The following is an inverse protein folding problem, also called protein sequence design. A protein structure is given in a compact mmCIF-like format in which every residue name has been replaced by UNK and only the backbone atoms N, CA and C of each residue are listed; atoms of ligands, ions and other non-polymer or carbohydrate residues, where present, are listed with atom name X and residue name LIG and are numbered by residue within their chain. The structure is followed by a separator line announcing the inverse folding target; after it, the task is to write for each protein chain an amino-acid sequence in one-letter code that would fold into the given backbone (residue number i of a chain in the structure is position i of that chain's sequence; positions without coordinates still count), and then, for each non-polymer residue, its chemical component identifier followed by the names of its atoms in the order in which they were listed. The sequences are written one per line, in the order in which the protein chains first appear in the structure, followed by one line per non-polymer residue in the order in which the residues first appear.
data_IF_249995172263
#
_entry.id   IF_249995172263
#
_cell.length_a   1.000
_cell.length_b   1.000
_cell.length_c   1.000
_cell.angle_alpha   90.00
_cell.angle_beta   90.00
_cell.angle_gamma   90.00
#
_symmetry.space_group_name_H-M   'P 1'
#
loop_
_entity.id
_entity.type
_entity.pdbx_description
1 polymer ?
#
# COMPACT_ATOMS: atom_id res chain seq x y z
N UNK A 1 23.75 -16.33 -1.36
CA UNK A 1 24.09 -16.98 -2.80
C UNK A 1 24.82 -17.74 -3.70
N UNK A 2 26.33 -17.32 -3.06
CA UNK A 2 27.44 -18.01 -3.28
C UNK A 2 26.77 -19.98 -2.82
N UNK A 3 26.42 -20.27 -1.86
CA UNK A 3 25.98 -21.32 -1.06
C UNK A 3 25.01 -22.32 -1.26
N UNK A 4 23.82 -21.95 -2.83
CA UNK A 4 22.69 -22.07 -3.28
C UNK A 4 23.10 -22.90 -4.47
N UNK A 5 24.03 -22.72 -4.87
CA UNK A 5 24.67 -23.75 -5.94
C UNK A 5 23.42 -22.82 -7.73
N UNK A 6 22.55 -21.80 -7.00
CA UNK A 6 21.60 -21.37 -8.09
C UNK A 6 22.40 -20.43 -8.68
N UNK A 7 21.96 -20.40 -10.33
CA UNK A 7 22.31 -19.30 -10.99
C UNK A 7 21.22 -18.23 -11.05
N UNK A 8 21.29 -17.16 -10.57
CA UNK A 8 20.13 -16.60 -10.82
C UNK A 8 20.35 -14.82 -11.39
N UNK A 9 20.78 -15.18 -12.60
CA UNK A 9 20.76 -14.48 -14.06
C UNK A 9 19.23 -14.75 -14.23
N UNK A 10 18.73 -13.33 -14.91
CA UNK A 10 17.27 -13.26 -15.67
C UNK A 10 16.08 -13.40 -14.34
N UNK A 11 16.38 -13.59 -12.93
CA UNK A 11 15.25 -13.80 -11.73
C UNK A 11 15.05 -12.14 -12.14
N UNK A 12 13.72 -12.39 -11.29
CA UNK A 12 13.46 -11.06 -10.57
C UNK A 12 13.73 -10.46 -9.09
N UNK A 13 14.58 -9.56 -8.78
CA UNK A 13 14.98 -8.96 -7.63
C UNK A 13 13.63 -7.96 -7.61
N UNK A 14 12.64 -7.73 -6.28
CA UNK A 14 12.31 -7.06 -5.58
C UNK A 14 12.99 -6.28 -4.39
N UNK A 15 13.71 -5.27 -4.57
CA UNK A 15 14.48 -4.21 -4.14
C UNK A 15 14.10 -3.46 -3.23
N UNK A 16 14.84 -3.69 -1.63
CA UNK A 16 14.27 -3.02 -0.49
C UNK A 16 15.95 -1.72 -0.47
N UNK A 17 16.01 -1.02 -1.14
CA UNK A 17 17.50 -0.32 -1.24
C UNK A 17 16.91 0.71 -1.18
N UNK A 18 16.23 1.80 -0.79
CA UNK A 18 15.75 3.00 -0.95
C UNK A 18 14.67 3.80 0.35
N UNK A 19 14.54 4.67 0.25
CA UNK A 19 13.64 5.42 1.13
C UNK A 19 12.22 4.80 0.29
N UNK A 20 11.34 5.01 0.69
CA UNK A 20 9.69 5.33 0.41
C UNK A 20 9.53 4.09 -0.92
N UNK A 21 10.47 3.73 -1.20
CA UNK A 21 9.91 2.74 -2.34
C UNK A 21 10.75 1.48 -2.56
N UNK A 22 10.06 0.26 -3.10
CA UNK A 22 10.79 -0.49 -3.49
C UNK A 22 10.63 -0.87 -5.19
N UNK A 23 11.39 -1.38 -5.63
CA UNK A 23 11.81 -1.35 -7.30
C UNK A 23 11.82 -3.17 -7.52
N UNK A 24 11.26 -3.34 -9.08
CA UNK A 24 11.30 -4.25 -9.69
C UNK A 24 12.44 -4.20 -10.33
N UNK A 25 13.33 -5.03 -10.56
CA UNK A 25 14.57 -4.99 -11.82
C UNK A 25 15.29 -6.56 -12.03
N UNK A 26 15.51 -7.13 -12.72
CA UNK A 26 15.93 -8.32 -13.49
C UNK A 26 17.51 -8.25 -13.15
N UNK A 27 17.42 -9.62 -12.51
CA UNK A 27 19.48 -9.85 -12.60
C UNK A 27 19.97 -9.56 -13.88
N UNK A 28 20.82 -9.07 -13.98
CA UNK A 28 21.49 -8.86 -15.70
C UNK A 28 22.29 -10.12 -15.37
N UNK A 29 23.82 -9.91 -14.29
CA UNK A 29 24.50 -10.93 -13.99
C UNK A 29 24.31 -11.35 -12.97
N UNK A 30 25.19 -12.65 -12.05
CA UNK A 30 25.16 -13.04 -11.10
C UNK A 30 26.54 -13.97 -11.43
N UNK A 31 27.30 -13.36 -9.73
CA UNK A 31 29.09 -13.94 -9.65
C UNK A 31 28.89 -14.32 -8.25
N UNK A 32 29.18 -15.92 -7.60
CA UNK A 32 29.57 -15.78 -6.53
C UNK A 32 28.03 -15.23 -5.50
N UNK A 33 28.38 -14.16 -4.48
CA UNK A 33 27.42 -13.48 -3.86
C UNK A 33 27.03 -12.20 -4.49
N UNK A 34 27.16 -12.18 -5.69
CA UNK A 34 26.91 -10.44 -6.04
C UNK A 34 26.09 -10.59 -7.38
N UNK A 35 25.16 -10.05 -7.43
CA UNK A 35 24.34 -10.17 -8.72
C UNK A 35 24.36 -8.02 -9.19
N UNK A 36 23.98 -7.83 -10.66
CA UNK A 36 24.07 -6.44 -10.97
C UNK A 36 22.77 -6.20 -11.54
N UNK A 37 21.91 -5.19 -11.82
CA UNK A 37 20.31 -5.08 -12.02
C UNK A 37 20.52 -3.77 -12.38
N UNK A 38 19.15 -3.32 -13.46
CA UNK A 38 19.13 -1.84 -13.99
C UNK A 38 19.34 -0.56 -12.65
N UNK A 39 19.80 0.28 -12.93
CA UNK A 39 19.65 1.42 -11.33
C UNK A 39 18.28 1.42 -11.16
N UNK A 40 18.42 2.13 -10.12
CA UNK A 40 17.15 2.37 -9.12
C UNK A 40 17.64 3.78 -9.05
N UNK A 41 16.47 4.94 -8.94
CA UNK A 41 16.62 6.17 -8.73
C UNK A 41 17.56 6.37 -7.10
N UNK A 42 18.31 6.76 -7.27
CA UNK A 42 19.12 7.01 -6.09
C UNK A 42 18.17 8.14 -5.37
N UNK A 43 18.15 7.81 -4.38
CA UNK A 43 17.53 8.78 -2.86
C UNK A 43 17.46 7.89 -1.87
N UNK A 44 18.30 8.47 -1.23
CA UNK A 44 18.15 7.85 0.34
C UNK A 44 18.85 6.41 0.22
N UNK A 45 19.53 5.64 -0.23
CA UNK A 45 20.08 4.66 -0.10
C UNK A 45 19.78 4.06 1.35
N UNK A 46 19.04 3.14 1.61
CA UNK A 46 18.77 2.79 3.19
C UNK A 46 18.37 1.02 2.81
N UNK A 47 18.43 0.38 4.28
CA UNK A 47 18.20 -1.02 4.08
C UNK A 47 19.19 -2.06 3.17
N UNK A 48 18.96 -2.34 2.18
CA UNK A 48 19.46 -3.45 1.25
C UNK A 48 19.19 -4.61 1.30
N UNK A 49 17.82 -4.46 1.53
CA UNK A 49 17.30 -5.91 1.64
C UNK A 49 16.24 -6.10 0.24
N UNK A 50 16.56 -7.57 -0.23
CA UNK A 50 15.91 -7.93 -1.57
C UNK A 50 15.11 -9.35 -1.14
N UNK A 51 14.48 -9.65 -2.18
CA UNK A 51 14.13 -11.40 -2.55
C UNK A 51 14.09 -11.41 -3.91
N UNK A 52 13.71 -12.80 -4.23
CA UNK A 52 14.14 -13.10 -6.01
C UNK A 52 12.97 -13.81 -5.70
N UNK A 53 12.41 -13.62 -6.94
CA UNK A 53 11.16 -14.42 -8.07
C UNK A 53 11.69 -14.66 -9.27
N UNK A 54 11.03 -15.58 -10.09
CA UNK A 54 10.52 -15.58 -11.47
C UNK A 54 11.21 -16.58 -12.18
N UNK A 55 12.08 -17.48 -11.26
CA UNK A 55 12.75 -19.12 -11.77
C UNK A 55 11.96 -20.40 -11.33
N UNK A 56 12.50 -21.33 -12.23
CA UNK A 56 11.84 -22.61 -11.94
C UNK A 56 12.35 -23.05 -10.72
N UNK A 57 13.85 -22.95 -10.44
CA UNK A 57 14.64 -23.55 -8.93
C UNK A 57 14.80 -22.93 -7.95
N UNK A 58 13.02 -21.30 -8.05
CA UNK A 58 12.61 -21.21 -6.72
C UNK A 58 11.70 -21.55 -6.22
N UNK A 59 11.17 -23.06 -7.17
CA UNK A 59 10.24 -23.59 -6.66
C UNK A 59 10.33 -24.61 -5.58
N UNK A 60 10.13 -24.17 -4.58
CA UNK A 60 10.85 -25.09 -3.29
C UNK A 60 9.66 -25.61 -2.37
N UNK A 61 8.36 -24.45 -2.42
CA UNK A 61 7.76 -24.30 -1.14
C UNK A 61 6.13 -24.93 -1.82
N UNK A 62 5.10 -25.04 -0.78
CA UNK A 62 4.21 -25.75 -1.80
C UNK A 62 3.28 -24.27 -1.98
N UNK A 63 2.60 -24.19 -2.73
CA UNK A 63 1.72 -23.16 -3.19
C UNK A 63 2.17 -21.78 -4.18
N UNK A 64 3.58 -22.56 -4.58
CA UNK A 64 4.57 -21.75 -5.27
C UNK A 64 4.10 -22.19 -6.72
N UNK A 65 4.25 -21.37 -7.52
CA UNK A 65 4.09 -21.24 -9.54
C UNK A 65 5.17 -20.74 -10.54
N UNK A 66 5.42 -20.77 -11.27
CA UNK A 66 5.99 -20.71 -12.40
C UNK A 66 5.72 -20.64 -13.72
N UNK A 67 5.74 -19.58 -14.42
CA UNK A 67 5.34 -19.46 -15.85
C UNK A 67 6.67 -19.51 -16.70
N UNK A 68 6.78 -20.75 -17.37
CA UNK A 68 7.81 -20.31 -18.80
C UNK A 68 6.74 -19.80 -19.69
N UNK A 69 7.06 -18.46 -19.98
CA UNK A 69 6.62 -18.08 -21.29
C UNK A 69 7.01 -18.22 -22.26
N UNK A 70 8.07 -18.97 -22.69
CA UNK A 70 8.15 -19.37 -24.43
C UNK A 70 7.85 -21.19 -24.61
N UNK A 71 7.56 -21.54 -23.71
CA UNK A 71 6.55 -22.85 -23.71
C UNK A 71 5.26 -22.60 -23.45
N UNK A 72 4.93 -21.80 -22.78
CA UNK A 72 3.59 -21.56 -22.36
C UNK A 72 3.12 -22.57 -21.31
N UNK A 73 4.19 -22.72 -20.42
CA UNK A 73 4.27 -24.33 -19.31
C UNK A 73 3.85 -23.55 -18.36
N UNK A 74 3.09 -23.32 -16.90
CA UNK A 74 2.77 -23.31 -15.98
C UNK A 74 3.18 -24.30 -14.91
N UNK A 75 4.44 -24.06 -14.09
CA UNK A 75 4.86 -25.29 -13.48
C UNK A 75 4.27 -24.87 -11.87
N UNK A 76 3.85 -25.64 -11.04
CA UNK A 76 3.12 -25.63 -10.00
C UNK A 76 3.69 -26.24 -8.86
N UNK A 77 3.74 -25.82 -7.04
CA UNK A 77 4.81 -26.96 -6.57
C UNK A 77 3.48 -26.98 -5.66
N UNK A 78 2.24 -28.26 -5.92
CA UNK A 78 1.21 -28.40 -5.04
C UNK A 78 1.07 -29.20 -3.68
N UNK A 79 0.32 -28.21 -2.80
CA UNK A 79 0.04 -28.56 -2.03
C UNK A 79 -0.09 -30.23 -1.43
N UNK A 80 0.19 -30.40 -0.31
CA UNK A 80 0.39 -32.11 0.41
C UNK A 80 0.39 -32.99 -0.88
N UNK A 81 1.07 -32.78 -1.61
CA UNK A 81 1.95 -33.97 -3.08
C UNK A 81 0.20 -34.29 -3.44
N UNK A 82 -0.56 -33.31 -3.78
CA UNK A 82 -1.69 -33.41 -4.73
C UNK A 82 -1.41 -33.37 -6.86
N UNK A 83 -2.39 -34.27 -7.12
CA UNK A 83 -2.25 -34.15 -8.72
C UNK A 83 -2.77 -32.41 -8.77
N UNK A 84 -1.71 -31.55 -9.84
CA UNK A 84 -2.56 -30.73 -9.99
C UNK A 84 -3.60 -30.40 -11.37
N UNK A 85 -3.43 -31.52 -11.53
CA UNK A 85 -4.62 -31.69 -12.70
C UNK A 85 -5.94 -32.24 -11.96
N UNK A 86 -6.18 -32.39 -10.72
CA UNK A 86 -7.26 -33.23 -10.26
C UNK A 86 -7.45 -31.73 -9.16
N UNK A 87 -6.92 -30.37 -8.98
CA UNK A 87 -7.27 -29.49 -8.53
C UNK A 87 -7.81 -28.43 -9.18
N UNK A 88 -8.83 -27.18 -8.93
CA UNK A 88 -9.43 -26.13 -9.03
C UNK A 88 -8.46 -25.36 -8.88
N UNK A 89 -7.58 -24.70 -10.55
CA UNK A 89 -6.45 -24.13 -10.63
C UNK A 89 -7.46 -22.59 -11.21
N UNK A 90 -7.78 -21.68 -10.64
CA UNK A 90 -7.79 -20.38 -11.37
C UNK A 90 -6.76 -19.05 -11.51
N UNK A 91 -6.51 -18.96 -12.86
CA UNK A 91 -6.07 -17.77 -12.88
C UNK A 91 -6.78 -16.16 -13.86
N UNK A 92 -6.01 -15.32 -13.13
CA UNK A 92 -6.68 -13.49 -13.55
C UNK A 92 -6.61 -13.70 -14.93
N UNK A 93 -7.40 -13.21 -15.58
CA UNK A 93 -7.52 -13.24 -16.82
C UNK A 93 -7.85 -11.70 -17.87
N UNK A 94 -8.51 -10.70 -16.52
CA UNK A 94 -8.70 -9.47 -16.52
C UNK A 94 -8.50 -9.07 -15.19
N UNK A 95 -8.14 -7.59 -15.50
CA UNK A 95 -8.05 -6.50 -14.84
C UNK A 95 -9.10 -6.51 -13.60
N UNK A 96 -10.46 -5.88 -14.35
CA UNK A 96 -11.82 -5.44 -14.01
C UNK A 96 -12.86 -5.57 -14.38
N UNK A 97 -13.55 -6.28 -13.34
CA UNK A 97 -15.04 -7.25 -13.32
C UNK A 97 -15.89 -6.16 -13.78
N UNK A 98 -15.72 -4.84 -13.24
CA UNK A 98 -16.39 -3.64 -13.71
C UNK A 98 -15.71 -2.26 -14.19
N UNK A 99 -15.71 -1.99 -14.92
CA UNK A 99 -15.34 -1.16 -15.95
C UNK A 99 -16.49 0.07 -15.95
N UNK A 100 -16.73 0.88 -15.27
CA UNK A 100 -17.64 1.89 -15.67
C UNK A 100 -16.94 3.00 -15.93
N UNK A 101 -18.07 4.05 -16.51
CA UNK A 101 -17.73 5.45 -17.23
C UNK A 101 -18.46 6.15 -17.39
N UNK A 102 -18.24 7.32 -17.61
CA UNK A 102 -19.56 8.59 -17.08
C UNK A 102 -20.89 8.24 -16.46
N UNK A 103 -21.32 7.55 -15.43
CA UNK A 103 -22.42 7.06 -14.87
C UNK A 103 -22.69 7.07 -13.51
N UNK A 104 -23.24 8.00 -12.92
CA UNK A 104 -23.50 8.16 -11.62
C UNK A 104 -24.13 7.48 -10.93
N UNK A 105 -24.29 7.36 -9.67
CA UNK A 105 -25.07 6.52 -8.79
C UNK A 105 -25.25 5.06 -9.01
N UNK A 106 -23.82 4.48 -9.46
CA UNK A 106 -23.83 2.93 -9.67
C UNK A 106 -23.44 2.51 -8.76
N UNK A 107 -24.14 0.88 -8.49
CA UNK A 107 -24.04 0.18 -6.98
C UNK A 107 -23.62 -0.78 -7.32
N UNK A 108 -22.00 -1.13 -7.10
CA UNK A 108 -21.71 -2.62 -6.54
C UNK A 108 -21.96 -3.24 -5.12
N UNK A 109 -22.64 -4.53 -4.81
CA UNK A 109 -23.18 -4.80 -3.69
C UNK A 109 -23.05 -6.56 -3.56
N UNK A 110 -22.75 -6.89 -2.44
CA UNK A 110 -22.85 -8.03 -1.84
C UNK A 110 -22.06 -9.41 -2.48
N UNK A 111 -20.76 -8.66 -3.13
CA UNK A 111 -20.26 -9.70 -4.52
C UNK A 111 -18.79 -10.00 -3.90
N UNK A 112 -18.90 -11.23 -4.08
CA UNK A 112 -17.41 -11.76 -3.97
C UNK A 112 -16.56 -11.89 -5.61
N UNK A 113 -15.45 -11.07 -5.42
CA UNK A 113 -14.59 -10.82 -6.51
C UNK A 113 -12.97 -11.87 -5.90
N UNK A 114 -12.84 -12.51 -7.47
CA UNK A 114 -11.86 -13.00 -7.12
C UNK A 114 -10.35 -12.97 -8.28
N UNK A 115 -9.28 -12.36 -8.04
CA UNK A 115 -8.31 -12.06 -9.19
C UNK A 115 -9.05 -11.00 -10.11
N UNK A 116 -9.94 -10.40 -9.84
CA UNK A 116 -10.13 -9.29 -10.44
C UNK A 116 -10.81 -8.36 -9.13
N UNK A 117 -10.72 -6.80 -10.17
CA UNK A 117 -11.84 -5.41 -9.37
C UNK A 117 -12.64 -4.62 -9.77
N UNK A 118 -12.51 -3.60 -9.47
CA UNK A 118 -13.56 -2.21 -10.43
C UNK A 118 -13.04 -1.23 -10.73
N UNK A 119 -13.53 -0.71 -11.62
CA UNK A 119 -12.92 0.80 -12.14
C UNK A 119 -14.29 1.73 -12.24
N UNK A 120 -14.22 3.09 -11.68
CA UNK A 120 -15.15 3.87 -11.58
C UNK A 120 -14.36 5.45 -12.63
N UNK A 121 -14.84 5.53 -13.77
CA UNK A 121 -14.16 6.68 -14.60
C UNK A 121 -14.96 7.77 -14.53
N UNK A 122 -15.30 9.34 -13.79
CA UNK A 122 -16.44 9.96 -14.12
C UNK A 122 -17.48 9.53 -13.55
N UNK A 123 -17.46 9.11 -12.71
CA UNK A 123 -18.39 8.58 -12.20
C UNK A 123 -19.19 9.20 -10.70
N UNK A 124 -19.95 9.89 -10.12
CA UNK A 124 -20.01 10.11 -8.51
C UNK A 124 -21.10 9.54 -8.32
N UNK A 125 -21.01 9.49 -7.28
CA UNK A 125 -22.10 9.12 -5.75
C UNK A 125 -21.52 7.37 -6.45
N UNK A 126 -21.05 6.73 -6.59
CA UNK A 126 -20.93 5.16 -6.68
C UNK A 126 -20.63 4.79 -5.49
N UNK A 127 -21.25 3.49 -5.42
CA UNK A 127 -21.33 2.61 -3.66
C UNK A 127 -20.92 1.09 -4.09
N UNK A 128 -19.97 0.93 -3.27
CA UNK A 128 -18.90 -0.64 -3.15
C UNK A 128 -19.76 -0.73 -1.97
N UNK A 129 -20.50 -1.61 -1.37
CA UNK A 129 -20.82 -2.02 -0.11
C UNK A 129 -20.83 -3.59 -0.27
N UNK A 130 -20.82 -4.15 0.91
CA UNK A 130 -20.63 -5.74 1.19
C UNK A 130 -20.02 -6.57 0.48
N UNK A 131 -19.07 -5.89 0.05
CA UNK A 131 -18.20 -6.85 -1.03
C UNK A 131 -16.75 -7.55 -0.49
N UNK A 132 -16.46 -9.04 -1.27
CA UNK A 132 -15.20 -9.28 -0.76
C UNK A 132 -14.61 -9.72 -2.16
N UNK A 133 -13.21 -8.93 -1.70
CA UNK A 133 -12.17 -8.67 -3.18
C UNK A 133 -11.19 -9.65 -2.48
N UNK A 134 -10.56 -10.83 -2.99
CA UNK A 134 -9.73 -11.69 -2.90
C UNK A 134 -8.75 -11.33 -4.24
N UNK A 135 -7.30 -10.89 -3.98
CA UNK A 135 -6.18 -10.98 -5.16
C UNK A 135 -7.05 -9.72 -6.45
N UNK A 136 -7.24 -9.01 -6.02
CA UNK A 136 -8.15 -7.80 -6.48
C UNK A 136 -7.15 -7.23 -7.77
N UNK A 137 -6.02 -7.43 -7.04
CA UNK A 137 -4.77 -6.91 -7.64
C UNK A 137 -3.26 -7.68 -8.01
N UNK A 138 -2.41 -7.48 -8.70
CA UNK A 138 -1.36 -8.19 -8.94
C UNK A 138 -0.24 -7.72 -10.03
N UNK A 139 0.72 -7.65 -9.91
CA UNK A 139 1.61 -7.31 -10.67
C UNK A 139 1.68 -8.38 -12.01
N UNK A 140 2.00 -8.23 -13.30
CA UNK A 140 2.71 -9.12 -14.51
C UNK A 140 3.64 -9.37 -14.35
N UNK A 141 4.61 -9.41 -13.36
CA UNK A 141 5.80 -9.24 -13.72
C UNK A 141 6.40 -11.00 -13.97
N UNK A 142 5.82 -11.49 -13.52
CA UNK A 142 6.14 -13.20 -13.65
C UNK A 142 5.76 -13.64 -15.17
N UNK A 143 4.76 -12.76 -15.54
CA UNK A 143 4.59 -12.87 -17.09
C UNK A 143 5.34 -12.08 -17.96
N UNK A 144 6.44 -11.52 -17.64
CA UNK A 144 7.27 -11.20 -18.46
C UNK A 144 7.39 -9.26 -18.53
N UNK A 145 6.22 -8.62 -17.81
CA UNK A 145 6.02 -7.62 -17.64
C UNK A 145 6.25 -6.75 -16.32
N UNK A 146 7.74 -6.46 -16.15
CA UNK A 146 8.46 -6.09 -15.27
C UNK A 146 8.20 -4.43 -15.53
N UNK A 147 8.15 -3.65 -14.49
CA UNK A 147 8.03 -2.33 -14.21
C UNK A 147 7.11 -1.88 -14.00
N UNK A 148 6.06 -2.35 -14.53
CA UNK A 148 4.39 -1.93 -14.37
C UNK A 148 3.74 -1.77 -13.05
N UNK A 149 2.83 -0.84 -12.67
CA UNK A 149 2.38 -1.04 -11.83
C UNK A 149 0.71 -1.91 -11.87
N UNK A 150 0.56 -2.81 -11.02
CA UNK A 150 -0.98 -3.46 -11.13
C UNK A 150 -2.25 -2.36 -11.44
N UNK A 151 -3.22 -2.84 -12.37
CA UNK A 151 -4.24 -2.53 -12.06
C UNK A 151 -5.21 -2.64 -10.69
N UNK A 152 -5.46 -1.05 -10.31
CA UNK A 152 -6.23 -2.00 -8.57
C UNK A 152 -7.62 -1.41 -8.81
N UNK A 153 -7.77 -0.90 -7.40
CA UNK A 153 -9.57 -0.88 -7.34
C UNK A 153 -9.44 0.50 -7.22
N UNK A 154 -10.15 1.33 -8.33
CA UNK A 154 -9.74 2.78 -8.73
C UNK A 154 -11.25 3.90 -8.89
N UNK A 155 -11.16 4.92 -8.64
CA UNK A 155 -11.83 5.90 -8.49
C UNK A 155 -11.12 6.89 -9.10
N UNK A 156 -11.26 7.42 -10.38
CA UNK A 156 -10.85 8.75 -10.88
C UNK A 156 -11.97 9.20 -11.79
N UNK A 157 -11.38 10.81 -11.46
CA UNK A 157 -12.84 12.06 -12.15
C UNK A 157 -14.09 11.67 -11.67
N UNK A 158 -14.31 10.85 -10.94
CA UNK A 158 -15.14 10.80 -9.70
C UNK A 158 -15.50 11.11 -8.75
N UNK A 159 -16.50 12.17 -7.83
CA UNK A 159 -16.40 12.93 -6.95
C UNK A 159 -17.64 12.05 -5.84
N UNK A 160 -17.96 12.24 -4.36
CA UNK A 160 -18.80 11.52 -3.21
C UNK A 160 -19.00 9.67 -3.66
N UNK A 161 -18.05 8.77 -4.19
CA UNK A 161 -17.87 7.99 -3.68
C UNK A 161 -18.12 7.23 -2.96
N UNK A 162 -18.36 5.92 -2.54
CA UNK A 162 -18.41 5.15 -0.95
C UNK A 162 -18.37 3.71 -0.99
N UNK A 163 -17.30 3.57 -0.61
CA UNK A 163 -16.51 1.66 -0.46
C UNK A 163 -17.09 1.97 0.98
N UNK A 164 -17.81 0.43 1.58
CA UNK A 164 -17.70 0.71 2.87
C UNK A 164 -18.85 -0.82 2.73
N UNK A 165 -18.20 -1.37 4.68
CA UNK A 165 -18.55 -2.75 4.69
C UNK A 165 -17.75 -3.86 3.52
N UNK A 166 -16.84 -3.59 3.30
CA UNK A 166 -16.17 -4.83 2.36
C UNK A 166 -14.50 -4.83 2.76
N UNK A 167 -14.08 -6.17 2.26
CA UNK A 167 -12.90 -6.56 2.59
C UNK A 167 -11.79 -6.32 1.06
N UNK A 168 -10.93 -5.72 1.59
CA UNK A 168 -10.05 -6.25 0.67
C UNK A 168 -9.15 -6.86 1.54
N UNK A 169 -8.11 -7.77 0.63
CA UNK A 169 -6.89 -9.07 0.90
C UNK A 169 -6.64 -9.02 -0.30
N UNK A 170 -4.62 -9.76 0.58
CA UNK A 170 -4.12 -10.47 -0.88
C UNK A 170 -4.37 -9.74 -1.99
N UNK A 171 -3.35 -8.09 -2.12
CA UNK A 171 -3.19 -7.60 -3.00
C UNK A 171 -1.92 -7.36 -3.32
N UNK A 172 -1.02 -7.21 -4.68
CA UNK A 172 0.73 -7.36 -4.71
C UNK A 172 0.61 -5.73 -4.67
N UNK A 173 0.12 -4.46 -5.17
CA UNK A 173 -0.04 -3.09 -4.96
C UNK A 173 -1.14 -2.68 -3.81
N UNK A 174 -1.50 -1.54 -4.05
CA UNK A 174 -2.36 -0.72 -3.45
C UNK A 174 -3.91 -1.34 -3.10
N UNK A 175 -4.79 -0.52 -2.30
CA UNK A 175 -5.83 -1.89 -2.31
C UNK A 175 -6.81 -1.04 -2.59
N UNK A 176 -6.32 0.36 -3.00
CA UNK A 176 -7.44 1.57 -3.06
C UNK A 176 -6.93 2.78 -3.88
N UNK A 177 -7.49 3.17 -4.49
CA UNK A 177 -7.09 5.15 -4.88
C UNK A 177 -9.05 5.51 -5.41
N UNK A 178 -8.79 6.64 -4.94
CA UNK A 178 -10.09 7.51 -4.95
C UNK A 178 -9.40 9.10 -5.13
N UNK A 179 -10.17 9.52 -6.29
CA UNK A 179 -9.12 11.16 -6.37
C UNK A 179 -10.40 11.73 -6.84
N UNK A 180 -10.79 13.09 -6.75
CA UNK A 180 -11.61 13.93 -6.75
C UNK A 180 -12.06 14.41 -5.36
N UNK A 181 -12.43 13.54 -4.53
CA UNK A 181 -12.15 14.03 -3.28
C UNK A 181 -13.77 13.92 -3.24
N UNK A 182 -14.66 14.00 -1.49
CA UNK A 182 -15.88 13.97 -1.12
C UNK A 182 -16.23 12.47 -0.94
N UNK A 183 -15.27 11.80 -0.85
CA UNK A 183 -15.37 10.20 -0.80
C UNK A 183 -15.59 10.00 0.39
N UNK A 184 -15.90 8.39 0.89
CA UNK A 184 -15.94 7.91 2.13
C UNK A 184 -15.52 6.72 1.94
N UNK A 185 -14.70 5.84 3.24
CA UNK A 185 -14.24 4.64 3.31
C UNK A 185 -14.31 4.41 4.68
N UNK A 186 -15.48 3.37 4.94
CA UNK A 186 -16.05 3.16 6.10
C UNK A 186 -16.50 1.78 6.53
N UNK A 187 -15.87 0.68 7.50
CA UNK A 187 -16.29 -0.39 8.28
C UNK A 187 -15.44 -1.18 6.96
N UNK A 188 -14.61 -0.91 6.63
CA UNK A 188 -13.70 -2.03 5.85
C UNK A 188 -12.78 -2.77 6.64
N UNK A 189 -12.06 -3.79 5.91
CA UNK A 189 -11.22 -4.54 6.55
C UNK A 189 -10.42 -4.75 5.36
N UNK A 190 -8.75 -4.15 5.61
CA UNK A 190 -7.71 -4.31 4.57
C UNK A 190 -6.78 -4.86 4.84
N UNK A 191 -6.48 -6.18 4.66
CA UNK A 191 -5.45 -7.60 4.92
C UNK A 191 -4.29 -8.02 3.94
N UNK A 192 -3.55 -7.72 4.51
CA UNK A 192 -2.32 -8.69 3.54
C UNK A 192 -2.03 -7.47 2.09
N UNK A 193 -2.07 -6.26 1.92
CA UNK A 193 -1.87 -5.68 1.12
C UNK A 193 -0.75 -4.76 0.86
N UNK A 194 -0.38 -4.24 -0.38
CA UNK A 194 1.07 -4.22 -1.03
C UNK A 194 2.08 -5.28 -0.60
N UNK A 195 1.85 -6.04 -0.86
CA UNK A 195 3.18 -7.35 -0.83
C UNK A 195 4.55 -7.23 -0.87
N UNK A 196 4.23 -6.74 -2.30
CA UNK A 196 5.78 -6.20 -3.46
C UNK A 196 6.00 -5.10 -3.35
N UNK A 197 4.69 -4.16 -3.53
CA UNK A 197 4.72 -2.72 -3.13
C UNK A 197 5.65 -1.91 -4.43
N UNK A 198 5.62 -2.42 -5.60
CA UNK A 198 7.08 -2.15 -6.52
C UNK A 198 6.63 -0.91 -7.69
N UNK A 199 7.77 0.02 -7.76
CA UNK A 199 7.50 0.91 -8.61
C UNK A 199 6.43 1.54 -9.04
N UNK A 200 5.72 1.73 -7.44
CA UNK A 200 5.20 2.74 -7.54
C UNK A 200 4.86 4.37 -7.69
N UNK A 201 4.23 4.79 -8.45
CA UNK A 201 4.25 6.54 -8.65
C UNK A 201 4.43 7.24 -7.00
N UNK A 202 5.37 8.23 -6.88
CA UNK A 202 5.06 8.93 -5.49
C UNK A 202 5.50 8.25 -4.27
N UNK A 203 5.07 8.61 -3.30
CA UNK A 203 4.89 7.56 -1.83
C UNK A 203 3.87 6.21 -1.74
N UNK A 204 4.90 5.08 -1.78
CA UNK A 204 4.10 4.16 -1.89
C UNK A 204 2.99 3.90 -0.67
N UNK A 205 1.89 3.89 -1.32
CA UNK A 205 0.37 4.18 -0.50
C UNK A 205 -0.45 2.84 -0.43
N UNK A 206 -0.86 1.82 0.68
CA UNK A 206 -1.97 1.13 0.65
C UNK A 206 -2.89 1.85 0.56
N UNK A 207 -3.43 3.07 0.80
CA UNK A 207 -4.91 3.93 0.36
C UNK A 207 -4.62 5.29 0.45
N UNK A 208 -4.93 5.58 -1.65
CA UNK A 208 -4.79 7.18 -1.46
C UNK A 208 -5.94 7.36 -1.59
N UNK A 209 -6.24 8.48 -0.93
CA UNK A 209 -7.14 9.46 -1.28
C UNK A 209 -7.03 11.27 -1.79
N UNK A 210 -7.09 11.38 -2.59
CA UNK A 210 -7.13 12.64 -3.77
C UNK A 210 -8.52 13.86 -3.16
N UNK A 211 -7.89 14.97 -3.91
CA UNK A 211 -9.15 15.82 -3.25
C UNK A 211 -9.50 16.45 -1.81
N UNK A 212 -10.59 17.20 -1.50
CA UNK A 212 -10.96 17.55 -0.67
C UNK A 212 -12.15 17.15 0.45
N UNK A 213 -11.90 17.10 1.59
CA UNK A 213 -13.49 16.55 1.80
C UNK A 213 -13.68 15.05 2.44
N UNK A 214 -12.57 14.16 2.55
CA UNK A 214 -12.74 12.41 2.52
C UNK A 214 -12.96 12.15 3.80
N UNK A 215 -13.67 10.99 3.97
CA UNK A 215 -13.81 10.39 5.32
C UNK A 215 -13.44 9.15 5.16
N UNK A 216 -12.13 8.75 6.14
CA UNK A 216 -11.70 7.56 6.57
C UNK A 216 -12.19 6.74 7.68
N UNK A 217 -13.16 5.79 8.33
CA UNK A 217 -13.99 5.88 9.44
C UNK A 217 -14.03 4.33 10.01
N UNK A 218 -13.69 4.29 10.75
CA UNK A 218 -14.26 2.24 11.23
C UNK A 218 -13.52 1.37 10.63
N UNK A 219 -12.42 1.66 9.99
CA UNK A 219 -11.84 0.58 9.30
C UNK A 219 -11.12 0.05 9.93
N UNK A 220 -10.21 -1.30 9.45
CA UNK A 220 -9.38 -1.82 10.44
C UNK A 220 -8.34 -2.66 9.27
N UNK A 221 -7.02 -2.33 9.46
CA UNK A 221 -6.09 -2.40 8.22
C UNK A 221 -4.73 -3.27 8.90
N UNK A 222 -4.29 -3.96 8.51
CA UNK A 222 -3.07 -4.73 8.93
C UNK A 222 -2.52 -6.11 7.56
N UNK A 223 -1.24 -6.32 8.27
CA UNK A 223 -0.21 -6.58 7.47
C UNK A 223 -0.01 -6.27 5.44
N UNK A 224 0.06 -5.09 6.00
CA UNK A 224 0.80 -3.88 5.40
C UNK A 224 1.89 -3.77 4.08
N UNK A 225 2.26 -3.69 3.35
CA UNK A 225 3.83 -3.54 3.21
C UNK A 225 4.38 -2.38 2.17
N UNK A 226 3.56 -1.15 2.25
CA UNK A 226 3.65 0.04 1.58
C UNK A 226 4.19 0.83 2.60
N UNK A 227 4.92 1.72 2.41
CA UNK A 227 5.61 3.19 3.01
C UNK A 227 4.44 3.80 3.93
N UNK A 228 3.49 4.16 3.30
CA UNK A 228 1.99 4.78 3.67
C UNK A 228 0.97 4.04 3.84
N UNK A 229 0.50 3.86 4.94
CA UNK A 229 -0.97 3.27 4.78
C UNK A 229 -1.98 4.07 4.30
N UNK A 230 -2.09 5.18 4.74
CA UNK A 230 -3.26 5.87 4.49
C UNK A 230 -2.63 7.61 3.66
N UNK A 231 -3.47 7.87 2.85
CA UNK A 231 -2.92 9.60 2.25
C UNK A 231 -4.51 9.89 2.23
N UNK A 232 -4.50 10.87 2.79
CA UNK A 232 -6.28 11.23 3.09
C UNK A 232 -6.24 12.37 2.39
N UNK A 233 -5.92 13.32 1.42
CA UNK A 233 -6.38 14.42 0.70
C UNK A 233 -6.50 15.61 1.60
N UNK A 234 -7.03 16.64 1.21
CA UNK A 234 -7.08 17.77 2.13
C UNK A 234 -8.79 17.92 2.97
N UNK A 235 -8.85 18.42 4.34
CA UNK A 235 -10.01 18.57 4.99
C UNK A 235 -10.49 17.34 5.33
N UNK A 236 -9.48 16.21 5.26
CA UNK A 236 -10.18 14.57 5.41
C UNK A 236 -10.65 14.60 7.13
N UNK A 237 -11.36 14.29 7.44
CA UNK A 237 -11.56 13.27 8.14
C UNK A 237 -11.53 11.88 8.46
N UNK A 238 -10.53 11.32 9.86
CA UNK A 238 -9.68 10.33 9.87
C UNK A 238 -10.47 9.73 11.31
N UNK A 239 -11.14 8.82 11.21
CA UNK A 239 -11.52 8.93 12.86
C UNK A 239 -11.84 7.02 13.31
N UNK A 240 -11.69 6.87 14.43
CA UNK A 240 -12.55 5.58 14.48
C UNK A 240 -11.78 4.12 13.86
N UNK A 241 -10.56 4.04 13.60
CA UNK A 241 -9.70 3.39 12.40
C UNK A 241 -9.25 2.85 13.54
N UNK A 242 -8.38 1.36 13.40
CA UNK A 242 -7.47 0.38 13.64
C UNK A 242 -6.52 0.34 13.00
N UNK A 243 -5.28 0.47 13.04
CA UNK A 243 -3.98 0.39 11.82
C UNK A 243 -3.31 -0.69 13.08
N UNK A 244 -2.31 -1.56 12.08
CA UNK A 244 -1.63 -2.06 13.19
C UNK A 244 -0.44 -2.89 11.94
N UNK A 245 0.43 -3.51 12.66
CA UNK A 245 1.76 -4.69 11.58
C UNK A 245 1.34 -4.12 10.05
N UNK A 246 2.55 -3.07 10.11
CA UNK A 246 2.80 -2.56 9.04
C UNK A 246 4.24 -2.39 9.08
N UNK A 247 4.33 -2.08 7.35
CA UNK A 247 5.54 -1.51 6.91
C UNK A 247 6.75 -2.89 6.50
N UNK A 248 6.05 -4.22 6.20
CA UNK A 248 6.63 -5.25 5.89
C UNK A 248 7.56 -5.26 4.83
N UNK A 249 7.50 -4.14 3.65
CA UNK A 249 8.34 -3.93 2.44
C UNK A 249 9.30 -2.48 2.58
N UNK A 250 8.63 -2.06 3.27
CA UNK A 250 8.91 -0.16 3.27
C UNK A 250 8.85 0.19 4.86
N UNK A 251 9.97 0.72 5.68
CA UNK A 251 9.55 1.30 6.87
C UNK A 251 9.64 2.64 6.91
N UNK A 252 9.86 3.48 5.59
CA UNK A 252 9.61 4.58 5.98
C UNK A 252 8.51 5.30 6.15
N UNK A 253 7.63 6.39 6.40
CA UNK A 253 6.35 6.46 6.43
C UNK A 253 5.49 6.10 7.28
N UNK A 254 4.55 6.46 7.59
CA UNK A 254 3.72 6.35 8.63
C UNK A 254 1.92 5.59 8.44
N UNK A 255 1.44 5.12 9.38
CA UNK A 255 -0.04 4.54 9.21
C UNK A 255 -0.93 5.49 8.76
N UNK A 256 -0.97 7.10 9.33
CA UNK A 256 -1.74 8.08 8.55
C UNK A 256 -0.21 8.90 8.56
N UNK A 257 -0.31 9.28 6.91
CA UNK A 257 1.01 10.55 6.47
C UNK A 257 -0.27 11.26 5.67
N UNK A 258 0.46 12.42 6.19
CA UNK A 258 0.09 13.79 5.46
C UNK A 258 1.26 14.68 4.73
N UNK A 259 1.25 14.76 3.46
CA UNK A 259 2.23 14.99 2.95
C UNK A 259 2.56 16.19 2.13
N UNK A 260 3.55 16.85 1.94
CA UNK A 260 3.92 17.75 1.26
C UNK A 260 2.66 18.52 0.39
N UNK A 261 2.40 19.62 0.22
CA UNK A 261 1.93 20.06 -0.72
C UNK A 261 0.07 20.21 -0.49
N UNK A 262 0.02 19.12 0.47
CA UNK A 262 -1.42 18.63 0.65
C UNK A 262 -2.18 18.85 2.43
N UNK A 263 -3.33 18.40 2.25
CA UNK A 263 -3.96 18.50 3.77
C UNK A 263 -3.83 19.35 4.77
N UNK A 264 -4.42 20.53 4.28
CA UNK A 264 -5.17 22.14 5.02
C UNK A 264 -6.29 20.94 5.68
N UNK A 265 -6.56 21.52 6.91
CA UNK A 265 -7.61 21.27 8.09
C UNK A 265 -7.72 19.93 8.07
N UNK A 266 -6.64 19.12 7.98
CA UNK A 266 -7.46 17.48 7.83
C UNK A 266 -7.36 17.30 9.49
N UNK A 267 -8.19 16.36 10.23
CA UNK A 267 -8.67 16.01 11.32
C UNK A 267 -8.36 14.59 11.18
N UNK A 268 -7.62 14.16 12.10
CA UNK A 268 -6.83 12.60 12.90
C UNK A 268 -7.51 12.36 14.65
N UNK A 269 -8.71 11.96 14.48
CA UNK A 269 -9.10 11.67 15.67
C UNK A 269 -9.87 10.13 16.13
N UNK A 270 -9.66 10.01 17.56
CA UNK A 270 -10.03 8.85 17.80
C UNK A 270 -9.41 7.23 17.16
N UNK A 271 -8.45 6.95 16.51
CA UNK A 271 -7.43 6.02 15.62
C UNK A 271 -6.89 5.50 16.87
N UNK A 272 -6.54 4.16 16.74
CA UNK A 272 -5.81 3.17 17.50
C UNK A 272 -4.75 3.09 16.06
N UNK A 273 -3.35 3.22 16.95
CA UNK A 273 -2.25 3.15 15.64
C UNK A 273 -0.88 2.83 16.47
N UNK A 274 -1.12 1.26 15.76
CA UNK A 274 0.01 0.23 16.65
C UNK A 274 0.70 -0.66 15.97
N UNK A 275 1.65 -1.52 16.80
CA UNK A 275 2.22 -2.18 16.46
C UNK A 275 3.16 -2.48 15.28
N UNK A 276 3.65 -1.21 14.71
CA UNK A 276 4.42 -1.01 13.26
C UNK A 276 5.92 -0.66 13.89
N UNK A 277 6.65 -0.51 12.56
CA UNK A 277 8.22 -0.44 12.04
C UNK A 277 8.44 1.27 11.87
N UNK A 278 6.68 1.73 11.55
CA UNK A 278 6.74 3.19 11.25
C UNK A 278 6.40 4.04 11.94
N UNK A 279 6.24 5.27 11.94
CA UNK A 279 5.56 6.06 12.58
C UNK A 279 3.70 5.56 12.69
N UNK A 280 3.33 6.01 13.79
CA UNK A 280 1.98 5.89 13.86
C UNK A 280 0.97 7.37 12.64
N UNK A 281 1.52 8.98 13.47
CA UNK A 281 0.87 9.55 12.70
C UNK A 281 2.06 10.48 12.31
N UNK A 282 1.66 10.76 10.51
CA UNK A 282 2.88 12.41 10.06
C UNK A 282 1.80 13.62 9.92
N UNK A 283 2.23 14.47 10.56
CA UNK A 283 1.95 16.08 8.95
C UNK A 283 3.53 16.12 8.98
N UNK A 284 4.13 15.49 7.20
CA UNK A 284 5.07 15.54 7.00
C UNK A 284 5.05 16.61 5.87
N UNK A 285 4.72 17.83 5.67
CA UNK A 285 5.11 19.14 5.05
C UNK A 285 6.17 19.67 5.25
N UNK A 286 7.08 20.14 4.35
CA UNK A 286 7.72 21.24 4.33
C UNK A 286 6.98 22.41 4.34
N UNK A 287 6.85 23.45 5.26
CA UNK A 287 6.05 24.99 5.12
C UNK A 287 4.89 24.63 4.33
N UNK A 288 4.01 23.13 4.30
CA UNK A 288 3.06 23.50 3.31
C UNK A 288 2.29 22.12 4.22
N UNK A 289 1.25 22.40 4.12
CA UNK A 289 0.24 21.91 5.53
C UNK A 289 -0.24 22.21 6.23
N UNK A 290 -1.15 22.91 6.67
CA UNK A 290 -1.29 23.68 8.06
C UNK A 290 -2.81 23.44 8.46
N UNK A 291 -3.34 24.18 9.75
CA UNK A 291 -4.47 23.71 10.38
C UNK A 291 -5.04 22.36 10.76
N UNK A 292 -4.11 21.43 10.50
CA UNK A 292 -4.25 19.92 11.15
C UNK A 292 -4.63 19.75 12.55
N UNK A 293 -5.57 19.32 12.48
CA UNK A 293 -6.07 18.80 13.89
C UNK A 293 -6.07 17.51 14.22
N UNK A 294 -5.27 16.59 15.12
CA UNK A 294 -4.72 15.66 15.81
C UNK A 294 -5.08 16.12 17.26
N UNK A 295 -6.11 14.50 17.53
CA UNK A 295 -6.70 14.96 18.61
C UNK A 295 -7.17 13.41 19.27
N UNK A 296 -7.32 12.92 20.53
CA UNK A 296 -7.74 11.66 20.78
C UNK A 296 -7.20 10.85 20.29
N UNK A 297 -6.27 10.48 20.10
CA UNK A 297 -5.69 9.32 19.29
C UNK A 297 -4.92 8.36 20.42
N UNK A 298 -4.88 7.32 20.48
CA UNK A 298 -3.43 6.60 21.01
C UNK A 298 -2.89 5.65 20.27
N UNK A 299 -1.54 5.86 20.49
CA UNK A 299 -0.68 5.22 19.82
C UNK A 299 0.67 4.37 20.67
N UNK A 300 0.59 3.52 20.22
CA UNK A 300 1.96 2.65 20.90
C UNK A 300 2.44 1.44 19.96
N UNK A 301 3.50 1.22 20.67
CA UNK A 301 4.07 0.08 19.81
C UNK A 301 4.91 0.65 18.67
N UNK A 302 5.64 1.80 18.30
CA UNK A 302 5.70 2.21 17.25
C UNK A 302 6.75 2.47 17.11
N UNK A 303 7.48 3.13 15.90
CA UNK A 303 9.10 3.39 15.54
C UNK A 303 9.02 4.92 16.12
N UNK A 304 7.93 5.30 16.04
CA UNK A 304 8.10 6.97 16.56
C UNK A 304 6.49 7.25 16.52
N UNK A 305 6.03 7.95 17.38
CA UNK A 305 4.43 8.26 18.24
C UNK A 305 3.54 8.73 16.98
N UNK A 306 4.23 10.17 16.96
CA UNK A 306 3.97 11.70 16.16
C UNK A 306 4.54 12.44 15.58
N UNK A 307 4.41 12.50 14.36
CA UNK A 307 5.64 13.80 13.72
C UNK A 307 5.09 14.50 13.19
N UNK A 308 5.46 16.02 13.40
CA UNK A 308 4.89 17.21 13.11
C UNK A 308 5.42 18.28 12.32
N UNK A 309 5.30 18.70 11.19
CA UNK A 309 5.85 19.40 10.51
C UNK A 309 4.64 20.40 9.96
N UNK A 310 4.94 21.75 9.20
CA UNK A 310 4.05 22.64 8.72
C UNK A 310 3.47 23.78 9.93
N UNK A 311 2.58 24.14 9.84
CA UNK A 311 1.89 25.52 10.02
C UNK A 311 0.76 25.44 10.98
N UNK A 312 0.22 25.86 12.66
CA UNK A 312 -0.69 25.82 12.78
C UNK A 312 -1.51 24.72 13.18
N UNK A 313 -0.85 23.74 13.29
CA UNK A 313 -1.44 22.41 13.62
C UNK A 313 -1.81 22.74 15.16
N UNK A 314 -3.15 21.92 15.73
CA UNK A 314 -3.12 21.93 16.92
C UNK A 314 -4.03 20.38 17.42
N UNK A 315 -2.83 20.07 18.24
CA UNK A 315 -2.67 18.20 19.22
C UNK A 315 -3.04 18.60 20.34
N UNK A 316 -4.13 17.80 20.53
CA UNK A 316 -4.09 17.53 22.14
C UNK A 316 -5.12 16.30 22.59
N UNK A 317 -4.84 16.06 23.73
CA UNK A 317 -5.44 14.49 24.44
C UNK A 317 -5.49 13.46 23.46
N UNK A 318 -3.78 13.14 22.68
CA UNK A 318 -3.29 11.98 22.35
C UNK A 318 -2.72 11.29 23.24
N UNK A 319 -2.95 10.20 23.25
CA UNK A 319 -1.90 9.22 24.24
C UNK A 319 -0.91 8.54 23.13
N UNK A 320 0.70 8.41 23.40
CA UNK A 320 1.58 8.00 22.67
C UNK A 320 2.59 7.71 23.92
N UNK A 321 2.74 6.48 23.82
CA UNK A 321 3.54 5.69 24.96
C UNK A 321 3.87 4.16 23.74
N UNK A 322 5.36 3.52 25.15
CA UNK A 322 5.77 2.60 24.61
C UNK A 322 6.66 2.63 22.92
N UNK A 323 6.58 3.84 22.63
CA UNK A 323 7.54 4.18 21.41
C UNK A 323 8.86 3.88 21.24
N UNK A 324 9.38 3.00 20.48
CA UNK A 324 10.92 3.17 19.98
C UNK A 324 11.90 4.05 19.98
N UNK A 325 12.85 3.51 19.19
CA UNK A 325 13.97 5.09 19.19
C UNK A 325 13.99 6.19 19.09
N UNK A 326 12.55 6.52 18.10
CA UNK A 326 12.14 7.78 17.91
C UNK A 326 11.18 8.49 18.73
N UNK A 327 10.47 9.63 19.04
CA UNK A 327 10.15 10.33 20.38
C UNK A 327 8.88 9.71 20.15
N UNK A 328 8.31 10.22 20.74
CA UNK A 328 6.16 9.37 20.95
C UNK A 328 5.66 10.72 20.50
N UNK A 329 6.37 11.71 20.50
CA UNK A 329 5.48 13.23 19.85
C UNK A 329 7.44 13.78 19.38
N UNK A 330 7.38 14.19 18.22
CA UNK A 330 8.74 15.37 17.56
C UNK A 330 7.73 16.26 16.98
N UNK A 331 7.99 17.25 17.14
CA UNK A 331 7.71 18.81 16.30
C UNK A 331 9.16 19.13 15.82
N UNK A 332 9.12 19.30 14.52
CA UNK A 332 10.44 19.84 13.40
C UNK A 332 9.93 21.13 13.01
N UNK A 333 11.02 21.60 13.76
CA UNK A 333 10.93 23.10 13.66
C UNK A 333 11.63 24.14 12.96
N UNK A 334 13.04 23.39 12.64
CA UNK A 334 14.33 23.57 11.44
C UNK A 334 14.35 22.97 9.99
N UNK A 335 13.15 22.02 10.30
CA UNK A 335 13.31 21.66 8.54
C UNK A 335 12.38 23.17 7.67
N UNK A 336 13.31 23.49 7.02
CA UNK A 336 12.77 25.05 6.39
C UNK A 336 11.42 25.22 5.67
N UNK A 337 11.31 26.22 6.34
CA UNK A 337 10.06 26.49 6.61
C UNK A 337 8.54 26.03 7.34
N UNK A 338 9.27 25.18 8.23
CA UNK A 338 8.29 24.94 9.23
C UNK A 338 8.49 25.76 10.46
N UNK A 339 7.26 26.62 10.92
CA UNK A 339 7.09 27.26 12.14
C UNK A 339 6.62 26.73 13.53
N UNK A 340 6.12 25.56 12.95
CA UNK A 340 5.63 24.44 14.45
C UNK A 340 3.93 24.96 14.50
N UNK A 341 3.90 24.16 15.56
CA UNK A 341 2.58 24.22 16.06
C UNK A 341 1.66 25.62 17.43
#
# INVERSE_FOLDING_TARGET
LAGSGLNITNAIAILNVGSFKTWTRRVLTHNGNTFTYDPVPGWKTKHHDYFLEGKLEFLDTEGEWFFETTMDTLYFYPPNGMDPNEMHIRGKVQSYAFGISNSDHVQIKNLELFGTTFKFDNCDYALVEGCNLFYPSCYKRMLGVVDTQPDISLFTASANGTVKNSAFRYTDGSALEMYSGSHTIEECYFYHIDYTSTDLNGLMTTIQMGGSGNIFRRNTLHRLGASATLNPGDEALIELNDMYDTGYMQSDGALIQCMVGQQPGVEIRYNWLHDTIKYGARFDGNGEGNNGLMHHNVIWNVEGGIMIKGYEHNLYNNTAFDNGDKNDIIVMIDQGGNEGT
#
